data_IF_033399398797
#
_entry.id   IF_033399398797
#
_cell.length_a   1.000
_cell.length_b   1.000
_cell.length_c   1.000
_cell.angle_alpha   90.00
_cell.angle_beta   90.00
_cell.angle_gamma   90.00
#
_symmetry.space_group_name_H-M   'P 1'
#
loop_
_entity.id
_entity.type
_entity.pdbx_description
1 polymer ?
#
# COMPACT_ATOMS: atom_id res chain seq x y z
N UNK A 1 10.21 41.00 53.56
CA UNK A 1 9.92 42.35 52.88
C UNK A 1 10.24 42.75 51.86
N UNK A 2 9.88 43.19 50.61
CA UNK A 2 10.05 44.04 49.36
C UNK A 2 9.38 43.04 48.38
N UNK A 3 8.23 43.34 47.48
CA UNK A 3 7.68 44.19 46.58
C UNK A 3 8.05 43.71 45.22
N UNK A 4 6.91 42.89 44.72
CA UNK A 4 5.98 43.58 43.90
C UNK A 4 6.28 43.95 42.77
N UNK A 5 5.61 43.46 41.25
CA UNK A 5 5.21 44.09 40.15
C UNK A 5 4.73 43.18 38.85
N UNK A 6 3.47 42.42 39.12
CA UNK A 6 2.21 42.91 38.68
C UNK A 6 2.87 43.14 37.28
N UNK A 7 1.98 42.85 35.93
CA UNK A 7 1.14 43.22 35.48
C UNK A 7 0.51 42.41 34.19
N UNK A 8 -0.89 42.27 34.43
CA UNK A 8 -1.87 41.53 33.74
C UNK A 8 -1.41 40.44 32.99
N UNK A 9 -2.58 39.72 33.19
CA UNK A 9 -3.50 38.36 32.36
C UNK A 9 -4.92 38.96 32.23
N UNK A 10 -5.48 38.97 31.16
CA UNK A 10 -6.68 39.53 30.56
C UNK A 10 -7.04 38.06 31.25
N UNK A 11 -8.38 38.42 32.12
CA UNK A 11 -9.50 37.19 32.18
C UNK A 11 -10.14 36.87 30.79
N UNK A 12 -9.85 35.67 30.24
CA UNK A 12 -11.11 35.71 28.78
C UNK A 12 -11.48 34.21 29.25
N UNK A 13 -12.96 34.51 29.95
CA UNK A 13 -13.38 32.95 29.93
C UNK A 13 -13.35 32.16 28.48
N UNK A 14 -13.38 30.96 28.43
CA UNK A 14 -13.32 30.19 27.70
C UNK A 14 -14.20 28.84 28.25
N UNK A 15 -15.62 29.28 27.91
CA UNK A 15 -16.71 28.89 27.89
C UNK A 15 -16.52 27.12 27.73
N UNK A 16 -16.57 26.10 28.64
CA UNK A 16 -16.95 24.55 27.48
C UNK A 16 -17.84 24.74 26.57
N UNK A 17 -17.89 24.16 25.52
CA UNK A 17 -18.91 23.76 24.39
C UNK A 17 -18.22 23.08 23.84
N UNK A 18 -18.32 21.94 24.28
CA UNK A 18 -18.57 20.64 23.57
C UNK A 18 -19.11 20.52 22.35
N UNK A 19 -18.49 21.07 21.06
CA UNK A 19 -19.10 20.61 19.95
C UNK A 19 -18.62 19.42 19.32
N UNK A 20 -18.90 18.13 19.72
CA UNK A 20 -18.74 17.38 18.22
C UNK A 20 -19.43 16.88 17.32
N UNK A 21 -18.98 16.44 16.20
CA UNK A 21 -19.21 15.82 14.42
C UNK A 21 -20.05 17.51 13.93
N UNK A 22 -18.67 17.51 12.74
CA UNK A 22 -19.79 17.27 11.86
C UNK A 22 -18.77 17.10 10.61
N UNK A 23 -18.52 15.52 10.04
CA UNK A 23 -18.57 15.06 8.57
C UNK A 23 -17.63 15.55 8.03
N UNK A 24 -16.76 14.81 7.57
CA UNK A 24 -15.36 14.27 6.58
C UNK A 24 -16.36 14.75 5.26
N UNK A 25 -15.67 15.58 4.63
CA UNK A 25 -15.88 15.51 3.16
C UNK A 25 -15.95 14.53 2.35
N UNK A 26 -16.83 13.47 2.38
CA UNK A 26 -16.85 12.48 1.41
C UNK A 26 -16.71 13.33 0.24
N UNK A 27 -16.15 13.35 -0.51
CA UNK A 27 -16.01 14.04 -2.14
C UNK A 27 -16.48 12.29 -2.96
N UNK A 28 -18.30 12.38 -2.96
CA UNK A 28 -18.76 11.65 -4.01
C UNK A 28 -17.56 11.82 -5.12
N UNK A 29 -16.93 11.34 -5.95
CA UNK A 29 -16.32 11.19 -6.96
C UNK A 29 -17.25 10.85 -7.86
N UNK A 30 -18.11 12.15 -8.19
CA UNK A 30 -19.55 11.17 -9.29
C UNK A 30 -18.49 11.20 -10.32
N UNK A 31 -18.33 10.00 -10.86
CA UNK A 31 -17.99 9.59 -12.73
C UNK A 31 -18.53 10.49 -13.31
N UNK A 32 -18.16 11.31 -14.06
CA UNK A 32 -18.52 12.03 -14.91
C UNK A 32 -19.44 11.27 -15.82
N UNK A 33 -20.74 11.81 -16.02
CA UNK A 33 -21.81 11.60 -17.09
C UNK A 33 -21.46 11.21 -18.55
N UNK A 34 -20.16 11.76 -18.44
CA UNK A 34 -19.94 11.88 -20.02
C UNK A 34 -18.46 11.88 -19.88
N UNK A 35 -17.51 10.86 -20.53
CA UNK A 35 -15.84 10.77 -20.62
C UNK A 35 -15.65 12.27 -20.95
N UNK A 36 -14.24 12.43 -20.38
CA UNK A 36 -13.59 14.16 -21.23
C UNK A 36 -13.08 14.16 -22.49
N UNK A 37 -13.44 13.47 -23.08
CA UNK A 37 -12.90 13.47 -24.49
C UNK A 37 -12.30 14.27 -25.20
N UNK A 38 -12.72 15.85 -25.17
CA UNK A 38 -12.59 17.14 -25.91
C UNK A 38 -11.04 17.49 -24.72
N UNK A 39 -10.67 17.17 -23.65
CA UNK A 39 -10.21 17.49 -22.72
C UNK A 39 -8.66 16.34 -22.86
N UNK A 40 -8.99 15.12 -23.43
CA UNK A 40 -7.95 13.68 -23.76
C UNK A 40 -7.37 14.70 -24.93
N UNK A 41 -8.19 15.06 -25.71
CA UNK A 41 -7.37 15.25 -27.37
C UNK A 41 -6.81 16.52 -27.07
N UNK A 42 -7.20 17.73 -26.72
CA UNK A 42 -6.32 18.84 -25.73
C UNK A 42 -4.92 18.86 -25.50
N UNK A 43 -5.40 17.71 -24.53
CA UNK A 43 -3.86 17.75 -23.51
C UNK A 43 -3.12 16.22 -24.02
N UNK A 44 -3.58 15.40 -24.83
CA UNK A 44 -2.51 14.41 -25.30
C UNK A 44 -1.06 14.26 -25.33
N UNK A 45 -0.26 15.00 -25.76
CA UNK A 45 0.91 15.12 -25.32
C UNK A 45 1.68 15.08 -24.04
N UNK A 46 0.71 16.30 -23.27
CA UNK A 46 1.04 16.06 -21.88
C UNK A 46 0.61 15.05 -20.91
N UNK A 47 -0.29 13.96 -21.29
CA UNK A 47 -1.07 13.19 -20.93
C UNK A 47 0.09 11.86 -21.14
N UNK A 48 0.59 11.84 -22.54
CA UNK A 48 1.49 10.82 -23.07
C UNK A 48 2.59 10.96 -22.28
N UNK A 49 3.42 12.09 -22.41
CA UNK A 49 4.34 12.58 -21.57
C UNK A 49 4.49 11.84 -20.17
N UNK A 50 3.57 12.24 -19.26
CA UNK A 50 3.29 12.05 -17.74
C UNK A 50 3.10 10.46 -17.92
N UNK A 51 2.15 9.45 -18.13
CA UNK A 51 2.08 8.26 -18.59
C UNK A 51 3.59 7.00 -18.79
N UNK A 52 4.40 7.62 -19.50
CA UNK A 52 5.59 7.36 -19.92
C UNK A 52 6.42 7.66 -19.10
N UNK A 53 6.38 8.56 -17.78
CA UNK A 53 7.29 9.00 -16.79
C UNK A 53 6.20 8.13 -15.37
N UNK A 54 5.07 7.75 -15.73
CA UNK A 54 5.23 7.02 -14.57
C UNK A 54 5.49 5.38 -15.08
N UNK A 55 5.17 5.06 -16.33
CA UNK A 55 5.82 3.35 -16.66
C UNK A 55 7.29 3.49 -16.28
N UNK A 56 8.17 4.28 -16.22
CA UNK A 56 9.44 4.21 -16.39
C UNK A 56 9.52 4.23 -14.56
N UNK A 57 8.78 5.49 -13.62
CA UNK A 57 9.13 4.84 -12.41
C UNK A 57 8.85 3.90 -11.32
N UNK A 58 7.71 3.52 -12.44
CA UNK A 58 6.96 2.11 -11.73
C UNK A 58 7.81 1.17 -11.63
N UNK A 59 8.43 0.42 -12.78
CA UNK A 59 8.99 -0.46 -13.11
C UNK A 59 10.19 -0.82 -12.35
N UNK A 60 10.96 0.35 -12.12
CA UNK A 60 12.05 0.72 -10.69
C UNK A 60 12.20 -0.06 -9.72
N UNK A 61 10.33 0.98 -8.99
CA UNK A 61 9.65 0.06 -7.94
C UNK A 61 9.17 -1.26 -7.74
N UNK A 62 8.59 -1.55 -8.62
CA UNK A 62 8.74 -3.30 -9.05
C UNK A 62 9.57 -4.20 -8.80
N UNK A 63 10.78 -3.57 -9.40
CA UNK A 63 12.35 -4.70 -9.09
C UNK A 63 12.20 -3.98 -7.62
N UNK A 64 12.26 -3.24 -7.54
CA UNK A 64 12.73 -3.24 -5.55
C UNK A 64 11.70 -3.94 -4.56
N UNK A 65 10.29 -3.72 -4.69
CA UNK A 65 9.11 -4.16 -3.98
C UNK A 65 9.38 -5.73 -3.98
N UNK A 66 9.80 -6.29 -5.41
CA UNK A 66 10.18 -7.28 -5.54
C UNK A 66 11.30 -8.05 -5.17
N UNK A 67 11.95 -7.78 -5.02
CA UNK A 67 13.32 -7.97 -4.40
C UNK A 67 13.30 -7.94 -2.77
N UNK A 68 12.40 -7.24 -2.16
CA UNK A 68 11.99 -6.64 -0.74
C UNK A 68 11.28 -8.06 -0.23
N UNK A 69 10.66 -8.80 -0.79
CA UNK A 69 9.33 -9.55 -0.72
C UNK A 69 9.90 -10.54 -0.69
N UNK A 70 10.94 -11.36 -1.95
CA UNK A 70 11.54 -12.63 -2.51
C UNK A 70 12.79 -11.94 -0.69
N UNK A 71 13.00 -11.21 -0.58
CA UNK A 71 14.27 -11.22 0.29
C UNK A 71 13.66 -12.38 2.04
N UNK A 72 12.36 -11.11 2.05
CA UNK A 72 11.77 -11.86 3.06
C UNK A 72 10.97 -12.91 3.45
N UNK A 73 10.47 -13.66 2.12
CA UNK A 73 10.42 -14.68 2.12
C UNK A 73 11.27 -16.14 2.05
N UNK A 74 12.48 -15.93 1.52
CA UNK A 74 13.49 -16.97 1.12
C UNK A 74 14.28 -16.39 3.04
N UNK A 75 14.98 -15.22 2.51
CA UNK A 75 16.04 -15.59 3.40
C UNK A 75 15.12 -15.12 5.20
N UNK A 76 14.28 -15.09 5.53
CA UNK A 76 13.48 -14.46 6.46
C UNK A 76 12.31 -15.58 7.08
N UNK A 77 11.40 -15.90 6.44
CA UNK A 77 10.10 -16.47 6.78
C UNK A 77 10.74 -18.24 6.48
N UNK A 78 11.37 -18.65 5.41
CA UNK A 78 12.10 -20.00 4.93
C UNK A 78 12.71 -20.68 6.08
N UNK A 79 14.06 -19.94 5.87
CA UNK A 79 14.81 -20.01 7.25
C UNK A 79 14.66 -20.32 8.29
N UNK A 80 13.78 -18.95 9.06
CA UNK A 80 13.31 -19.12 10.52
C UNK A 80 12.41 -20.44 10.56
N UNK A 81 11.19 -20.67 9.64
CA UNK A 81 10.29 -21.67 10.08
C UNK A 81 11.07 -22.83 9.85
N UNK A 82 11.97 -22.99 8.79
CA UNK A 82 13.14 -24.30 8.65
C UNK A 82 13.50 -25.18 9.97
N UNK A 83 13.89 -23.62 10.48
CA UNK A 83 14.96 -24.25 11.79
C UNK A 83 13.77 -24.43 13.03
N UNK A 84 12.25 -24.00 13.12
CA UNK A 84 11.88 -23.91 14.34
C UNK A 84 11.18 -25.64 13.68
N UNK A 85 10.91 -26.12 12.84
CA UNK A 85 10.29 -27.47 12.75
C UNK A 85 11.31 -28.47 12.34
N UNK A 86 12.86 -28.17 12.32
CA UNK A 86 14.14 -29.23 13.16
C UNK A 86 14.11 -29.11 14.73
N UNK A 87 13.61 -28.16 15.22
CA UNK A 87 13.84 -28.15 16.57
C UNK A 87 12.09 -28.54 17.25
N UNK A 88 11.81 -28.51 16.21
CA UNK A 88 10.29 -29.65 16.89
C UNK A 88 9.20 -28.59 17.85
N UNK A 89 9.78 -27.10 17.26
CA UNK A 89 8.93 -26.54 17.80
C UNK A 89 7.46 -25.99 17.29
N UNK A 90 6.05 -26.06 17.98
CA UNK A 90 4.87 -25.87 17.55
C UNK A 90 5.18 -24.39 16.73
N UNK A 91 5.31 -23.93 15.63
CA UNK A 91 5.33 -22.90 14.42
C UNK A 91 4.14 -22.78 13.55
N UNK A 92 3.11 -23.65 13.83
CA UNK A 92 1.53 -23.63 13.29
C UNK A 92 1.16 -22.65 12.70
N UNK A 93 0.90 -21.48 12.91
CA UNK A 93 0.59 -19.82 13.29
C UNK A 93 1.62 -19.30 11.89
N UNK A 94 3.04 -19.65 12.11
CA UNK A 94 4.09 -18.97 11.37
C UNK A 94 4.40 -19.56 9.94
N UNK A 95 3.69 -20.91 9.64
CA UNK A 95 3.00 -21.84 8.94
C UNK A 95 2.12 -21.45 7.89
N UNK A 96 1.28 -21.12 8.50
CA UNK A 96 -0.32 -20.38 7.78
C UNK A 96 0.40 -19.05 7.44
N UNK A 97 1.03 -18.03 8.11
CA UNK A 97 1.32 -16.69 7.16
C UNK A 97 2.32 -16.94 6.26
N UNK A 98 3.21 -17.89 6.51
CA UNK A 98 4.46 -18.18 5.42
C UNK A 98 3.28 -18.60 3.79
N UNK A 99 2.99 -19.40 4.31
CA UNK A 99 1.95 -19.45 3.24
C UNK A 99 1.00 -18.96 2.42
N UNK A 100 0.33 -17.84 2.91
CA UNK A 100 -0.42 -16.31 2.77
C UNK A 100 0.32 -15.77 2.25
N UNK A 101 1.92 -14.76 2.82
CA UNK A 101 2.30 -14.54 2.25
C UNK A 101 3.14 -14.76 0.84
N UNK A 102 3.45 -16.40 0.32
CA UNK A 102 3.94 -16.28 -0.77
C UNK A 102 2.65 -16.73 -1.76
N UNK A 103 0.98 -16.87 -1.56
CA UNK A 103 0.41 -16.27 -2.64
C UNK A 103 0.31 -15.29 -2.75
N UNK A 104 0.14 -13.92 -1.92
CA UNK A 104 0.20 -12.86 -1.99
C UNK A 104 1.30 -12.10 -2.78
N UNK A 105 2.65 -12.94 -2.77
CA UNK A 105 3.89 -13.01 -3.94
C UNK A 105 3.25 -12.82 -4.87
N UNK A 106 2.45 -13.98 -5.33
CA UNK A 106 2.28 -15.07 -6.47
C UNK A 106 1.88 -13.59 -7.23
N UNK A 107 0.59 -13.16 -6.24
CA UNK A 107 -0.51 -12.43 -6.95
C UNK A 107 -0.11 -10.98 -7.59
N UNK A 108 0.58 -10.43 -6.35
CA UNK A 108 1.28 -8.80 -6.44
C UNK A 108 1.91 -9.09 -7.93
N UNK A 109 2.62 -10.31 -7.97
CA UNK A 109 3.08 -10.40 -9.24
C UNK A 109 2.46 -10.22 -10.59
N UNK A 110 1.84 -11.06 -10.83
CA UNK A 110 0.71 -11.22 -11.33
C UNK A 110 -0.21 -10.35 -11.70
N UNK A 111 -0.92 -9.44 -10.64
CA UNK A 111 -1.32 -7.74 -10.93
C UNK A 111 -0.67 -6.58 -11.25
N UNK A 112 0.86 -7.14 -11.14
CA UNK A 112 1.82 -5.93 -11.40
C UNK A 112 1.40 -5.95 -12.84
N UNK A 113 1.68 -7.51 -13.65
CA UNK A 113 2.37 -7.62 -14.69
C UNK A 113 0.97 -7.15 -15.71
N UNK A 114 -0.09 -7.80 -15.10
CA UNK A 114 -1.72 -7.04 -15.90
C UNK A 114 -1.57 -5.59 -16.24
N UNK A 115 -1.13 -4.83 -14.90
CA UNK A 115 -1.19 -3.72 -14.59
C UNK A 115 -0.44 -2.99 -16.30
N UNK A 116 1.22 -3.81 -15.91
CA UNK A 116 2.21 -3.25 -16.74
C UNK A 116 1.59 -3.49 -18.80
N UNK A 117 0.96 -4.79 -18.68
CA UNK A 117 0.27 -4.61 -20.06
C UNK A 117 -0.24 -3.59 -20.58
N UNK A 118 -1.37 -3.24 -19.45
CA UNK A 118 -2.90 -2.22 -19.73
C UNK A 118 -2.15 -1.24 -19.80
N UNK A 119 -1.31 -0.68 -18.90
CA UNK A 119 -0.05 0.07 -19.22
C UNK A 119 0.46 0.66 -20.91
N UNK A 120 1.42 -0.28 -21.12
CA UNK A 120 2.39 -0.57 -22.37
C UNK A 120 0.70 0.04 -23.25
N UNK A 121 -0.05 -0.56 -23.38
CA UNK A 121 -1.57 -0.55 -24.32
C UNK A 121 -1.64 0.76 -23.93
N UNK A 122 -2.01 1.41 -22.83
CA UNK A 122 -2.58 2.89 -22.72
C UNK A 122 -1.67 3.64 -23.43
N UNK A 123 -0.57 3.86 -23.28
CA UNK A 123 0.35 4.56 -23.59
C UNK A 123 0.69 4.57 -25.36
N UNK A 124 0.28 3.44 -26.11
CA UNK A 124 0.16 2.74 -27.66
C UNK A 124 -1.06 3.61 -28.08
N UNK A 125 -1.88 3.92 -27.10
CA UNK A 125 -3.21 4.51 -27.76
C UNK A 125 -3.10 5.41 -28.32
N UNK A 126 -3.42 6.25 -29.85
CA UNK A 126 -3.81 7.66 -29.87
C UNK A 126 -4.75 7.95 -28.99
N UNK A 127 -4.74 9.35 -27.86
CA UNK A 127 -5.38 10.07 -27.57
C UNK A 127 -5.65 11.34 -28.06
N UNK A 128 -5.50 11.26 -29.65
CA UNK A 128 -5.72 12.72 -30.14
C UNK A 128 -6.53 12.19 -31.42
N UNK A 129 -6.62 10.80 -31.74
CA UNK A 129 -7.20 10.29 -32.59
C UNK A 129 -8.57 9.64 -32.52
N UNK A 130 -8.06 8.74 -30.93
CA UNK A 130 -8.66 7.69 -30.54
C UNK A 130 -9.24 7.65 -29.29
N UNK A 131 -9.75 8.98 -28.80
CA UNK A 131 -9.84 9.24 -27.42
C UNK A 131 -10.90 8.41 -26.58
N UNK A 132 -11.82 7.95 -27.14
CA UNK A 132 -12.56 7.22 -26.80
C UNK A 132 -12.17 5.79 -26.27
N UNK A 133 -11.11 4.84 -27.12
CA UNK A 133 -10.05 4.02 -26.67
C UNK A 133 -9.41 3.84 -25.87
N UNK A 134 -8.68 5.28 -25.53
CA UNK A 134 -7.52 5.55 -24.89
C UNK A 134 -8.24 6.13 -23.54
N UNK A 135 -9.40 7.00 -23.26
CA UNK A 135 -10.16 6.99 -22.63
C UNK A 135 -10.75 5.53 -21.33
N UNK A 136 -10.67 4.24 -21.99
CA UNK A 136 -11.38 2.98 -21.85
C UNK A 136 -10.39 2.24 -21.24
N UNK A 137 -9.05 1.95 -22.37
CA UNK A 137 -8.32 1.90 -21.66
C UNK A 137 -7.47 2.45 -20.50
N UNK A 138 -7.47 3.73 -20.06
CA UNK A 138 -7.09 4.18 -19.03
C UNK A 138 -8.05 3.96 -17.67
N UNK A 139 -9.27 3.56 -18.13
CA UNK A 139 -10.13 3.16 -16.93
C UNK A 139 -9.63 1.82 -16.43
N UNK A 140 -9.37 0.58 -17.51
CA UNK A 140 -8.29 -0.36 -16.92
C UNK A 140 -7.57 -0.60 -16.80
N UNK A 141 -6.42 0.34 -16.75
CA UNK A 141 -4.86 0.99 -16.18
C UNK A 141 -5.36 1.53 -15.38
N UNK A 142 -6.09 1.75 -14.19
CA UNK A 142 -6.26 2.51 -13.43
C UNK A 142 -6.62 1.40 -12.18
N UNK A 143 -7.50 0.60 -12.83
CA UNK A 143 -8.60 -0.09 -12.09
C UNK A 143 -7.18 -1.69 -11.65
N UNK A 144 -6.51 -1.64 -12.37
CA UNK A 144 -5.19 -2.85 -12.80
C UNK A 144 -4.01 -2.14 -11.25
N UNK A 145 -3.92 -0.99 -11.46
CA UNK A 145 -3.21 0.04 -10.87
C UNK A 145 -3.51 -0.27 -9.22
N UNK A 146 -5.15 0.05 -9.10
CA UNK A 146 -5.89 -0.30 -7.65
C UNK A 146 -5.80 -1.32 -6.73
N UNK A 147 -5.42 -2.95 -7.98
CA UNK A 147 -5.47 -3.94 -7.34
C UNK A 147 -3.48 -4.16 -7.10
N UNK A 148 -2.78 -3.69 -8.01
CA UNK A 148 -1.49 -3.74 -7.48
C UNK A 148 -1.17 -3.03 -6.11
N UNK A 149 -1.93 -2.10 -5.95
CA UNK A 149 -1.95 -0.90 -4.46
C UNK A 149 -2.33 -1.53 -3.05
N UNK A 150 -3.10 -2.68 -3.70
CA UNK A 150 -3.94 -3.68 -2.83
C UNK A 150 -3.44 -4.56 -2.42
N UNK A 151 -2.53 -5.59 -3.10
CA UNK A 151 -1.48 -6.13 -2.95
C UNK A 151 -0.30 -5.62 -2.55
N UNK A 152 0.16 -4.07 -2.43
CA UNK A 152 1.45 -3.83 -1.54
C UNK A 152 0.65 -3.69 -0.20
N UNK A 153 -0.57 -3.55 0.05
CA UNK A 153 -1.51 -3.44 1.40
C UNK A 153 -1.35 -4.61 2.29
N UNK A 154 -1.67 -5.62 1.27
CA UNK A 154 -1.72 -7.18 1.92
C UNK A 154 -0.54 -7.66 2.18
N UNK A 155 0.69 -7.55 1.38
CA UNK A 155 1.94 -7.71 1.50
C UNK A 155 2.52 -7.41 2.71
N UNK A 156 2.37 -6.07 2.56
CA UNK A 156 2.58 -5.38 4.75
C UNK A 156 2.04 -5.52 5.05
N UNK A 157 0.80 -6.29 5.40
CA UNK A 157 -0.01 -6.33 6.28
C UNK A 157 0.92 -8.05 6.61
N UNK A 158 0.94 -9.14 6.05
CA UNK A 158 1.11 -10.21 5.68
C UNK A 158 2.64 -9.85 6.43
N UNK A 159 3.65 -9.35 6.45
CA UNK A 159 4.73 -9.12 6.84
C UNK A 159 5.21 -8.64 8.47
N UNK A 160 4.07 -7.84 8.06
CA UNK A 160 3.80 -7.48 9.85
C UNK A 160 2.86 -8.51 10.39
N UNK A 161 2.04 -9.51 10.38
CA UNK A 161 1.52 -10.46 10.85
C UNK A 161 2.95 -11.34 11.33
N UNK A 162 3.90 -11.67 9.78
CA UNK A 162 4.87 -12.58 10.46
C UNK A 162 6.02 -12.01 11.89
N UNK A 163 5.83 -10.85 11.60
CA UNK A 163 6.72 -10.43 12.74
C UNK A 163 6.40 -10.50 14.08
N UNK A 164 5.03 -10.01 14.13
CA UNK A 164 4.24 -10.29 15.53
C UNK A 164 4.20 -11.90 16.08
N UNK A 165 3.97 -12.67 14.79
CA UNK A 165 4.00 -14.43 15.45
C UNK A 165 5.61 -14.50 15.72
N UNK A 166 6.51 -13.91 15.27
CA UNK A 166 8.07 -14.47 15.72
C UNK A 166 7.98 -13.77 17.00
N UNK A 167 7.72 -12.69 17.41
CA UNK A 167 7.53 -11.82 18.69
C UNK A 167 6.83 -12.82 19.68
N UNK A 168 5.80 -13.11 19.19
CA UNK A 168 4.98 -13.92 20.43
C UNK A 168 5.83 -15.79 21.12
N UNK A 169 6.87 -16.07 19.51
CA UNK A 169 7.04 -17.44 19.64
C UNK A 169 8.25 -16.53 20.60
N UNK A 170 9.19 -15.95 20.70
CA UNK A 170 9.89 -15.33 21.62
C UNK A 170 9.62 -15.39 23.06
N UNK A 171 9.01 -14.68 23.08
CA UNK A 171 7.96 -14.35 24.76
C UNK A 171 8.11 -15.78 24.99
N UNK A 172 6.94 -16.85 24.02
CA UNK A 172 7.04 -18.16 24.84
C UNK A 172 8.12 -18.69 25.00
N UNK A 173 8.99 -18.80 24.09
CA UNK A 173 10.12 -19.71 24.82
C UNK A 173 11.24 -19.03 25.53
N UNK A 174 10.83 -17.96 25.51
CA UNK A 174 11.82 -16.95 27.14
C UNK A 174 11.25 -17.34 28.09
N UNK A 175 9.63 -17.48 28.45
CA UNK A 175 8.28 -17.76 29.41
C UNK A 175 8.57 -18.96 29.81
N UNK A 176 8.85 -20.42 28.56
CA UNK A 176 9.08 -21.52 29.02
C UNK A 176 10.39 -21.76 29.53
N UNK A 177 11.54 -21.40 29.25
CA UNK A 177 12.81 -21.27 30.10
C UNK A 177 13.06 -21.43 30.97
N UNK A 178 12.06 -21.03 32.31
CA UNK A 178 12.43 -20.54 33.62
C UNK A 178 11.71 -22.50 34.40
N UNK A 179 11.78 -23.52 33.66
CA UNK A 179 11.38 -24.45 34.34
C UNK A 179 12.54 -25.92 33.79
N UNK A 180 13.63 -25.66 34.80
CA UNK A 180 14.68 -26.26 33.89
C UNK A 180 15.80 -26.10 35.09
#
# INVERSE_FOLDING_TARGET
MKHLRSLAFFVCGISLAAVMIRSGIAVAQTAPSSPPLHLIRSQCQSIRSTLQRIQHNDALLRVNAGQAYNTISTNLIAKLNSRLALAQIDSSRMVMIARDYEEARKAFAQQYNEYESNLTALVRTDCADKPGEFYAQLIKTRDARRQVSESVTTMSKLAADYRVAVEQLKVKLLSGGSRG
#
